data_IF_307868964888
#
_entry.id   IF_307868964888
#
_cell.length_a   1.000
_cell.length_b   1.000
_cell.length_c   1.000
_cell.angle_alpha   90.00
_cell.angle_beta   90.00
_cell.angle_gamma   90.00
#
_symmetry.space_group_name_H-M   'P 1'
#
loop_
_entity.id
_entity.type
_entity.pdbx_description
1 polymer ?
#
# COMPACT_ATOMS: atom_id res chain seq x y z
N UNK A 1 9.36 -1.22 25.82
CA UNK A 1 9.62 -1.15 24.48
C UNK A 1 9.65 -2.37 23.95
N UNK A 2 10.40 -3.70 24.22
CA UNK A 2 10.51 -5.33 23.53
C UNK A 2 8.85 -5.47 23.91
N UNK A 3 7.85 -5.45 25.24
CA UNK A 3 6.83 -6.21 25.16
C UNK A 3 5.96 -5.76 24.55
N UNK A 4 5.45 -4.64 23.52
CA UNK A 4 4.98 -4.11 22.98
C UNK A 4 5.04 -4.73 21.30
N UNK A 5 6.40 -5.19 21.28
CA UNK A 5 6.52 -5.52 20.20
C UNK A 5 6.12 -6.85 20.12
N UNK A 6 6.84 -7.94 21.07
CA UNK A 6 6.25 -9.12 21.54
C UNK A 6 5.07 -9.15 21.25
N UNK A 7 3.73 -8.79 22.05
CA UNK A 7 2.66 -8.76 21.79
C UNK A 7 2.12 -8.33 20.04
N UNK A 8 2.87 -7.64 19.47
CA UNK A 8 2.60 -7.28 18.12
C UNK A 8 2.83 -8.67 17.16
N UNK A 9 3.92 -9.11 17.07
CA UNK A 9 4.41 -10.63 17.23
C UNK A 9 3.60 -11.79 16.91
N UNK A 10 3.06 -11.63 18.46
CA UNK A 10 1.69 -12.69 19.02
C UNK A 10 0.41 -12.37 18.26
N UNK A 11 0.21 -11.15 17.75
CA UNK A 11 -0.94 -10.67 16.97
C UNK A 11 -1.04 -11.25 15.90
N UNK A 12 0.18 -10.93 15.00
CA UNK A 12 0.51 -10.82 13.80
C UNK A 12 0.83 -12.42 13.37
N UNK A 13 0.85 -13.10 14.01
CA UNK A 13 0.71 -14.52 14.38
C UNK A 13 -0.42 -15.27 14.35
N UNK A 14 -1.42 -15.07 15.59
CA UNK A 14 -2.48 -15.48 15.80
C UNK A 14 -3.62 -14.76 14.77
N UNK A 15 -3.59 -13.67 14.22
CA UNK A 15 -4.55 -12.99 13.33
C UNK A 15 -3.99 -12.94 11.76
N UNK A 16 -2.96 -14.26 11.81
CA UNK A 16 -2.29 -14.11 10.46
C UNK A 16 -3.51 -15.46 9.85
N UNK A 17 -3.11 -15.27 8.41
CA UNK A 17 -3.53 -16.24 7.35
C UNK A 17 -3.27 -17.77 7.94
N UNK A 18 -4.26 -19.27 7.35
CA UNK A 18 -3.45 -20.59 7.65
C UNK A 18 -2.47 -20.56 7.13
N UNK A 19 -2.25 -19.81 5.50
CA UNK A 19 -0.60 -19.86 4.88
C UNK A 19 0.07 -19.08 5.80
N UNK A 20 0.12 -18.58 6.15
CA UNK A 20 0.98 -17.85 7.14
C UNK A 20 1.59 -18.47 8.34
N UNK A 21 0.31 -19.23 9.30
CA UNK A 21 1.20 -20.30 10.55
C UNK A 21 1.59 -21.51 9.82
N UNK A 22 1.36 -21.99 8.63
CA UNK A 22 2.25 -23.17 8.14
C UNK A 22 3.37 -22.92 7.94
N UNK A 23 3.84 -21.41 6.94
CA UNK A 23 5.30 -21.23 6.48
C UNK A 23 5.62 -20.98 8.19
N UNK A 24 5.50 -20.43 8.81
CA UNK A 24 6.16 -20.27 10.22
C UNK A 24 6.48 -21.20 10.90
N UNK A 25 5.73 -22.47 10.91
CA UNK A 25 5.99 -23.68 11.47
C UNK A 25 6.96 -24.42 10.69
N UNK A 26 6.76 -24.77 9.10
CA UNK A 26 7.87 -25.13 8.21
C UNK A 26 8.31 -24.43 8.65
N UNK A 27 9.38 -22.98 8.49
CA UNK A 27 10.21 -22.96 8.40
C UNK A 27 11.05 -23.07 9.93
N UNK A 28 10.09 -23.01 11.42
CA UNK A 28 11.04 -23.49 12.43
C UNK A 28 11.28 -24.67 11.99
N UNK A 29 10.74 -25.58 12.13
CA UNK A 29 11.31 -27.23 11.68
C UNK A 29 12.13 -27.30 10.64
N UNK A 30 12.39 -26.32 9.78
CA UNK A 30 13.47 -26.39 8.47
C UNK A 30 14.51 -25.89 9.65
N UNK A 31 14.51 -25.23 10.74
CA UNK A 31 15.65 -24.57 10.97
C UNK A 31 16.54 -25.77 12.29
N UNK A 32 15.30 -26.39 12.88
CA UNK A 32 15.35 -27.33 14.29
C UNK A 32 15.54 -28.75 13.76
N UNK A 33 17.33 -28.50 13.40
CA UNK A 33 17.88 -29.55 12.78
C UNK A 33 18.20 -31.14 13.79
N UNK A 34 18.67 -30.77 14.92
CA UNK A 34 18.32 -31.80 15.70
C UNK A 34 17.09 -32.37 15.75
N UNK A 35 15.98 -31.74 16.08
CA UNK A 35 14.82 -31.84 16.09
C UNK A 35 14.25 -31.75 17.95
N UNK A 36 14.65 -30.98 18.40
CA UNK A 36 14.99 -31.14 20.12
C UNK A 36 13.54 -30.09 20.63
N UNK A 37 12.96 -29.52 19.39
CA UNK A 37 12.20 -28.57 19.43
C UNK A 37 12.21 -27.26 19.80
N UNK A 38 13.36 -27.07 19.83
CA UNK A 38 13.74 -25.50 20.02
C UNK A 38 15.19 -25.31 18.93
N UNK A 39 15.43 -23.61 19.34
CA UNK A 39 16.40 -23.48 18.30
C UNK A 39 17.44 -22.58 19.27
N UNK A 40 18.54 -23.48 18.90
CA UNK A 40 19.88 -23.42 19.14
C UNK A 40 20.34 -22.32 18.33
N UNK A 41 21.60 -21.49 19.10
CA UNK A 41 22.11 -20.23 18.07
C UNK A 41 22.97 -20.40 17.15
N UNK A 42 23.39 -22.03 17.38
CA UNK A 42 24.21 -22.43 16.11
C UNK A 42 23.41 -22.85 15.07
N UNK A 43 22.11 -23.58 15.28
CA UNK A 43 21.63 -23.48 14.29
C UNK A 43 20.90 -21.84 13.71
N UNK A 44 20.43 -21.35 13.87
CA UNK A 44 19.75 -19.95 13.78
C UNK A 44 21.28 -18.74 13.09
N UNK A 45 22.37 -19.57 13.80
CA UNK A 45 23.60 -18.14 13.51
C UNK A 45 24.04 -19.37 11.94
N UNK A 46 24.01 -20.71 11.64
CA UNK A 46 23.80 -21.39 10.13
C UNK A 46 22.89 -20.60 9.24
N UNK A 47 22.17 -20.46 9.62
CA UNK A 47 20.81 -20.12 8.75
C UNK A 47 20.54 -18.90 7.99
N UNK A 48 20.75 -17.59 8.88
CA UNK A 48 20.42 -16.47 8.90
C UNK A 48 21.88 -15.15 9.14
N UNK A 49 23.24 -16.28 9.69
CA UNK A 49 24.64 -15.24 10.33
C UNK A 49 24.07 -14.85 11.21
N UNK A 50 23.06 -14.96 12.12
CA UNK A 50 22.78 -14.50 13.52
C UNK A 50 23.76 -14.33 14.40
N UNK A 51 23.85 -12.84 14.81
CA UNK A 51 25.11 -12.61 16.01
C UNK A 51 24.51 -13.39 17.30
N UNK A 52 24.88 -13.24 18.24
CA UNK A 52 25.05 -13.96 19.88
C UNK A 52 24.03 -12.69 20.46
N UNK A 53 24.21 -11.17 19.90
CA UNK A 53 23.64 -9.87 20.97
C UNK A 53 22.16 -9.86 20.23
N UNK A 54 21.77 -10.45 18.95
CA UNK A 54 20.42 -10.47 18.48
C UNK A 54 20.16 -11.72 19.09
N UNK A 55 20.82 -13.02 19.05
CA UNK A 55 19.99 -14.00 19.58
C UNK A 55 19.36 -13.84 21.13
N UNK A 56 20.31 -13.20 22.05
CA UNK A 56 19.89 -12.73 23.56
C UNK A 56 18.66 -11.41 23.66
N UNK A 57 18.29 -11.05 22.93
CA UNK A 57 17.10 -10.56 22.45
C UNK A 57 16.17 -10.75 22.36
N UNK A 58 15.84 -12.19 21.81
CA UNK A 58 14.77 -12.97 21.79
C UNK A 58 14.55 -14.11 22.96
N UNK A 59 15.34 -14.74 23.20
CA UNK A 59 15.96 -15.61 24.08
C UNK A 59 15.90 -14.99 25.55
N UNK A 60 14.32 -15.08 25.70
CA UNK A 60 14.03 -14.50 27.31
C UNK A 60 14.10 -14.75 28.16
N UNK A 61 13.99 -16.25 28.39
CA UNK A 61 14.25 -17.07 29.65
C UNK A 61 15.95 -17.19 30.00
N UNK A 62 16.37 -16.99 28.72
CA UNK A 62 18.09 -17.26 28.44
C UNK A 62 18.58 -18.32 29.00
N UNK A 63 17.50 -19.43 28.50
CA UNK A 63 17.88 -20.77 28.47
C UNK A 63 18.89 -20.84 27.25
N UNK A 64 19.52 -20.30 26.59
CA UNK A 64 20.37 -20.36 25.02
C UNK A 64 19.91 -21.26 24.13
N UNK A 65 18.29 -21.65 24.56
CA UNK A 65 17.18 -21.71 22.76
C UNK A 65 16.34 -21.22 22.93
N UNK A 66 16.08 -20.89 21.45
CA UNK A 66 14.69 -20.30 21.13
C UNK A 66 13.18 -21.26 20.93
N UNK A 67 12.32 -21.37 22.17
CA UNK A 67 10.92 -21.67 21.77
C UNK A 67 10.25 -21.42 20.92
N UNK A 68 9.15 -21.97 20.17
CA UNK A 68 8.54 -21.20 19.34
C UNK A 68 7.56 -20.34 19.67
N UNK A 69 7.24 -19.61 20.81
CA UNK A 69 7.10 -18.64 20.89
C UNK A 69 8.54 -17.23 19.93
N UNK A 70 9.34 -17.78 20.64
CA UNK A 70 10.45 -17.21 20.92
C UNK A 70 10.87 -16.64 19.44
N UNK A 71 10.46 -17.66 18.84
CA UNK A 71 11.10 -17.91 17.56
C UNK A 71 9.87 -16.69 16.48
N UNK A 72 8.83 -16.94 17.05
CA UNK A 72 7.82 -16.20 16.44
C UNK A 72 8.30 -14.47 16.30
N UNK A 73 8.94 -14.47 17.75
CA UNK A 73 9.46 -12.95 17.75
C UNK A 73 10.85 -12.54 16.43
N UNK A 74 11.41 -13.98 16.45
CA UNK A 74 11.97 -13.55 15.44
C UNK A 74 11.99 -13.56 13.88
N UNK A 75 11.39 -14.64 13.68
CA UNK A 75 10.68 -14.72 12.33
C UNK A 75 9.96 -13.56 12.18
N UNK A 76 9.30 -12.85 12.98
CA UNK A 76 8.59 -11.52 12.72
C UNK A 76 9.15 -10.25 12.86
N UNK A 77 10.58 -10.52 13.61
CA UNK A 77 11.64 -9.22 13.14
C UNK A 77 12.19 -9.69 11.70
N UNK A 78 12.67 -10.71 11.43
CA UNK A 78 13.38 -11.05 10.26
C UNK A 78 12.48 -10.76 9.13
N UNK A 79 11.10 -11.10 8.97
CA UNK A 79 10.73 -10.80 7.65
C UNK A 79 9.69 -9.58 7.70
N UNK A 80 9.67 -8.82 8.89
CA UNK A 80 9.17 -7.52 8.85
C UNK A 80 9.67 -6.66 9.52
N UNK A 81 10.84 -6.47 10.31
CA UNK A 81 10.66 -5.15 11.21
C UNK A 81 12.75 -5.42 11.18
N UNK A 82 13.31 -5.10 10.54
CA UNK A 82 15.05 -4.49 10.93
C UNK A 82 15.14 -2.92 10.44
N UNK A 83 14.33 -2.02 11.09
CA UNK A 83 14.81 -0.91 10.91
C UNK A 83 15.76 -0.53 12.85
N UNK A 84 16.84 0.07 11.95
CA UNK A 84 18.42 0.13 12.89
C UNK A 84 18.19 1.36 13.24
N UNK A 85 18.61 2.37 14.11
CA UNK A 85 19.27 3.73 14.16
C UNK A 85 20.54 3.41 13.47
N UNK A 86 20.73 4.34 11.95
CA UNK A 86 21.96 4.16 11.52
C UNK A 86 23.13 4.91 12.43
N UNK A 87 22.99 5.45 13.45
CA UNK A 87 24.45 6.16 14.43
C UNK A 87 24.61 5.25 15.51
N UNK A 88 23.48 4.72 16.63
CA UNK A 88 23.25 4.24 17.89
C UNK A 88 23.32 2.58 17.30
N UNK A 89 23.27 2.35 16.28
CA UNK A 89 22.68 0.69 15.75
C UNK A 89 21.71 0.22 16.76
N UNK A 90 20.26 1.36 17.62
CA UNK A 90 19.63 0.17 18.12
C UNK A 90 18.12 -0.11 17.45
N UNK A 91 17.54 -1.11 17.70
CA UNK A 91 16.42 -1.26 17.01
C UNK A 91 15.43 -0.12 17.18
N UNK A 92 14.93 0.34 16.34
CA UNK A 92 13.59 1.48 16.28
C UNK A 92 12.07 0.81 15.98
N UNK A 93 11.34 1.21 16.78
CA UNK A 93 9.84 1.25 16.09
C UNK A 93 9.22 2.36 15.33
N UNK A 94 9.51 3.10 16.41
CA UNK A 94 9.16 4.86 15.70
C UNK A 94 10.45 5.78 15.39
N UNK A 95 10.92 5.66 13.99
CA UNK A 95 12.11 6.18 13.79
C UNK A 95 12.08 7.65 12.38
N UNK A 96 12.90 8.84 12.08
CA UNK A 96 13.22 8.98 11.25
C UNK A 96 13.91 8.60 10.37
N UNK A 97 12.94 8.64 8.92
CA UNK A 97 13.65 8.17 7.90
C UNK A 97 14.02 9.49 6.22
N UNK A 98 15.21 9.00 6.28
CA UNK A 98 15.59 9.98 5.00
C UNK A 98 14.85 9.77 3.91
N UNK A 99 14.03 10.89 3.58
CA UNK A 99 12.68 10.18 2.26
C UNK A 99 13.78 10.06 1.01
N UNK A 100 14.68 11.28 0.67
CA UNK A 100 15.67 10.50 -0.28
C UNK A 100 16.01 9.21 -0.55
N UNK A 101 16.58 8.79 0.51
CA UNK A 101 17.14 6.99 0.54
C UNK A 101 16.18 6.22 0.74
N UNK A 102 14.61 6.25 1.15
CA UNK A 102 13.80 5.54 1.51
C UNK A 102 14.02 4.69 0.22
N UNK A 103 13.33 5.07 -0.98
CA UNK A 103 13.62 4.27 -2.38
C UNK A 103 14.92 4.03 -2.92
N UNK A 104 16.20 3.84 -2.04
CA UNK A 104 17.35 3.46 -2.83
C UNK A 104 17.46 1.91 -2.13
N UNK A 105 18.84 1.55 -2.64
CA UNK A 105 19.48 0.37 -1.95
C UNK A 105 19.74 -0.06 -0.07
N UNK A 106 19.35 1.44 0.11
CA UNK A 106 19.68 1.18 1.95
C UNK A 106 18.47 2.77 2.38
N UNK A 107 17.68 2.36 3.26
CA UNK A 107 17.06 3.61 3.81
C UNK A 107 17.94 3.98 5.04
N UNK A 108 17.89 5.08 5.53
CA UNK A 108 18.79 5.83 6.38
C UNK A 108 17.57 6.39 7.65
N UNK A 109 17.68 5.63 8.37
CA UNK A 109 16.68 5.58 9.85
C UNK A 109 17.39 6.09 10.97
N UNK A 110 16.47 6.87 11.56
CA UNK A 110 17.15 7.62 13.08
C UNK A 110 16.76 7.31 14.11
N UNK A 111 16.73 6.83 15.67
CA UNK A 111 15.95 6.57 16.51
C UNK A 111 15.36 8.44 16.89
N UNK A 112 14.78 9.15 17.65
CA UNK A 112 14.37 10.09 18.32
C UNK A 112 15.54 10.42 19.09
N UNK A 113 16.09 10.18 19.77
CA UNK A 113 17.41 10.85 20.52
C UNK A 113 18.49 10.61 19.65
N UNK A 114 18.82 10.20 18.65
CA UNK A 114 20.18 10.64 17.58
C UNK A 114 19.38 12.06 16.50
N UNK A 115 18.06 11.69 16.08
CA UNK A 115 17.42 12.90 15.23
C UNK A 115 17.36 13.83 15.96
N UNK A 116 16.55 14.51 17.56
CA UNK A 116 16.72 15.32 17.82
C UNK A 116 17.90 16.39 18.05
N UNK A 117 19.06 14.90 18.92
CA UNK A 117 20.40 15.26 18.96
C UNK A 117 20.90 15.71 18.29
N UNK A 118 20.82 15.95 17.07
CA UNK A 118 21.39 15.81 15.58
C UNK A 118 22.62 14.95 15.84
N UNK A 119 22.83 13.54 16.51
CA UNK A 119 24.15 13.23 16.50
C UNK A 119 23.90 12.10 15.50
N UNK A 120 24.33 12.52 13.85
CA UNK A 120 24.67 12.06 12.50
C UNK A 120 25.29 12.91 11.97
N UNK A 121 25.39 12.31 10.86
CA UNK A 121 26.24 12.94 9.50
C UNK A 121 25.38 12.25 8.17
N UNK A 122 24.67 12.93 7.78
CA UNK A 122 24.26 12.80 6.68
C UNK A 122 23.83 13.49 5.12
N UNK A 123 23.60 13.20 4.21
CA UNK A 123 24.51 14.78 2.97
C UNK A 123 22.44 14.75 2.41
N UNK A 124 21.82 14.46 2.71
CA UNK A 124 20.29 14.84 2.61
C UNK A 124 19.49 15.93 4.05
N UNK A 125 18.76 16.30 3.50
CA UNK A 125 17.98 17.44 4.76
C UNK A 125 16.73 17.03 4.90
N UNK A 126 15.62 15.99 4.33
CA UNK A 126 14.49 15.68 4.42
C UNK A 126 14.50 14.41 4.58
N UNK A 127 13.87 14.60 6.50
CA UNK A 127 13.83 13.93 7.08
C UNK A 127 12.26 13.81 7.64
N UNK A 128 11.79 12.54 7.62
CA UNK A 128 10.05 12.22 7.89
C UNK A 128 10.54 11.37 8.80
N UNK A 129 8.86 11.18 10.00
CA UNK A 129 9.04 9.72 10.91
C UNK A 129 8.23 8.74 9.70
N UNK A 130 8.26 7.26 10.34
CA UNK A 130 8.09 6.54 9.56
C UNK A 130 6.18 6.40 9.49
N UNK A 131 5.65 6.69 9.86
CA UNK A 131 3.97 7.32 9.70
C UNK A 131 3.70 8.09 8.92
N UNK A 132 4.51 9.50 8.79
CA UNK A 132 4.01 10.41 8.07
C UNK A 132 4.75 10.21 6.83
N UNK A 133 5.99 9.62 6.80
CA UNK A 133 5.92 8.48 5.42
C UNK A 133 4.48 7.61 4.41
N UNK A 134 4.23 6.82 5.56
CA UNK A 134 3.75 5.71 5.00
C UNK A 134 2.25 6.44 4.70
N UNK A 135 1.72 7.60 5.72
CA UNK A 135 0.63 7.98 5.23
C UNK A 135 0.59 8.97 3.83
N UNK A 136 2.06 9.37 3.94
CA UNK A 136 2.05 10.03 2.07
C UNK A 136 2.38 8.94 1.03
N UNK A 137 2.54 7.50 1.23
CA UNK A 137 2.85 6.48 0.53
C UNK A 137 1.26 6.01 0.17
N UNK A 138 0.81 5.89 1.12
CA UNK A 138 -0.97 5.66 0.93
C UNK A 138 -1.68 6.47 -0.53
N UNK A 139 -1.69 7.87 0.02
CA UNK A 139 -1.60 8.84 -0.31
C UNK A 139 -1.26 8.72 -1.91
N UNK A 140 -0.03 8.58 -2.50
CA UNK A 140 0.51 8.55 -3.46
C UNK A 140 0.09 7.25 -4.62
N UNK A 141 -0.76 6.71 -4.25
CA UNK A 141 -1.28 5.21 -4.93
C UNK A 141 -1.16 5.60 -6.63
N UNK A 142 -0.92 4.58 -7.21
CA UNK A 142 -1.11 4.38 -8.89
C UNK A 142 -2.51 4.91 -9.32
N UNK A 143 -3.32 5.18 -8.68
CA UNK A 143 -4.65 5.17 -8.92
C UNK A 143 -4.74 6.33 -9.43
N UNK A 144 -4.52 7.30 -8.91
CA UNK A 144 -4.57 8.69 -9.41
C UNK A 144 -4.16 9.12 -10.59
N UNK A 145 -2.92 7.98 -11.01
CA UNK A 145 -1.90 8.07 -12.38
C UNK A 145 -3.09 7.45 -13.36
N UNK A 146 -3.98 5.96 -12.59
CA UNK A 146 -4.30 5.64 -13.63
C UNK A 146 -5.83 6.12 -14.17
N UNK A 147 -6.96 6.77 -13.69
CA UNK A 147 -8.00 7.74 -13.82
C UNK A 147 -7.88 9.05 -14.49
N UNK A 148 -6.41 9.56 -14.31
CA UNK A 148 -5.66 10.43 -15.00
C UNK A 148 -5.49 10.02 -16.48
N UNK A 149 -5.41 8.92 -16.97
CA UNK A 149 -4.81 8.67 -17.92
C UNK A 149 -6.01 8.31 -18.63
N UNK A 150 -6.93 7.49 -17.91
CA UNK A 150 -8.34 7.16 -18.73
C UNK A 150 -8.48 8.55 -19.21
N UNK A 151 -8.99 9.59 -18.24
CA UNK A 151 -9.29 10.89 -18.58
C UNK A 151 -8.84 11.35 -19.43
N UNK A 152 -6.95 11.66 -19.94
CA UNK A 152 -6.81 12.16 -21.14
C UNK A 152 -6.94 11.07 -22.51
N UNK A 153 -7.25 10.30 -22.35
CA UNK A 153 -7.34 8.91 -23.48
C UNK A 153 -9.16 9.76 -23.82
N UNK A 154 -10.14 10.07 -23.05
CA UNK A 154 -10.79 10.19 -23.22
C UNK A 154 -11.80 11.54 -23.56
N UNK A 155 -10.68 12.21 -23.38
CA UNK A 155 -10.80 13.59 -23.96
C UNK A 155 -10.16 13.57 -25.35
N UNK A 156 -8.77 12.75 -25.25
CA UNK A 156 -8.42 12.60 -26.74
C UNK A 156 -9.53 11.93 -27.72
N UNK A 157 -10.22 10.76 -27.55
CA UNK A 157 -11.12 10.18 -28.31
C UNK A 157 -12.63 11.29 -28.29
N UNK A 158 -12.80 11.64 -27.45
CA UNK A 158 -13.79 12.97 -27.45
C UNK A 158 -13.54 14.33 -28.78
N UNK A 159 -11.95 14.37 -28.84
CA UNK A 159 -12.01 15.80 -29.45
C UNK A 159 -11.40 15.17 -30.62
N UNK A 160 -11.61 13.65 -31.26
CA UNK A 160 -11.03 13.25 -32.47
C UNK A 160 -12.63 12.49 -32.77
N UNK A 161 -13.50 12.58 -32.39
CA UNK A 161 -14.76 11.81 -32.83
C UNK A 161 -15.76 12.83 -33.86
N UNK A 162 -16.48 11.77 -34.30
CA UNK A 162 -17.39 12.70 -35.60
C UNK A 162 -18.04 13.83 -34.50
N UNK A 163 -18.77 14.76 -35.11
CA UNK A 163 -20.00 15.18 -34.11
C UNK A 163 -21.36 14.20 -33.94
N UNK A 164 -21.61 13.39 -34.15
CA UNK A 164 -22.71 12.50 -34.16
C UNK A 164 -22.43 12.08 -32.88
N UNK A 165 -20.88 11.65 -32.58
CA UNK A 165 -20.78 10.88 -31.15
C UNK A 165 -20.34 12.00 -30.21
N UNK A 166 -20.00 13.71 -30.63
CA UNK A 166 -20.19 14.49 -30.24
C UNK A 166 -21.10 15.16 -29.44
N UNK A 167 -22.39 14.92 -30.13
CA UNK A 167 -23.78 14.87 -29.92
C UNK A 167 -24.30 13.74 -28.82
N UNK A 168 -23.91 12.89 -28.90
CA UNK A 168 -24.26 11.50 -28.14
C UNK A 168 -23.53 12.17 -26.73
N UNK A 169 -22.60 12.20 -26.38
CA UNK A 169 -21.66 12.42 -25.21
C UNK A 169 -22.41 14.10 -24.44
N UNK A 170 -22.93 14.95 -25.54
CA UNK A 170 -23.59 16.03 -24.68
C UNK A 170 -24.90 15.56 -24.32
N UNK A 171 -25.83 14.71 -25.26
CA UNK A 171 -27.14 14.21 -24.63
C UNK A 171 -27.00 12.90 -23.46
N UNK A 172 -25.77 12.64 -23.49
CA UNK A 172 -25.50 11.93 -22.15
C UNK A 172 -25.46 12.30 -20.98
N UNK A 173 -24.85 13.46 -20.96
CA UNK A 173 -24.50 14.80 -19.80
C UNK A 173 -25.50 15.18 -19.45
N UNK A 174 -26.56 15.36 -20.27
CA UNK A 174 -27.72 15.98 -19.87
C UNK A 174 -28.86 15.31 -19.12
N UNK A 175 -28.53 13.94 -20.00
CA UNK A 175 -29.69 13.04 -19.16
C UNK A 175 -29.35 12.86 -17.88
N UNK A 176 -28.24 13.31 -17.39
CA UNK A 176 -27.80 13.44 -16.00
C UNK A 176 -27.99 14.31 -15.51
N UNK A 177 -27.94 15.18 -16.22
CA UNK A 177 -28.44 16.52 -15.53
C UNK A 177 -29.66 17.06 -15.56
N UNK A 178 -30.03 16.65 -13.87
CA UNK A 178 -31.58 16.59 -14.38
C UNK A 178 -32.36 17.79 -14.00
N UNK A 179 -31.30 18.74 -12.82
CA UNK A 179 -31.49 20.17 -12.54
C UNK A 179 -31.14 20.96 -13.30
N UNK A 180 -30.51 20.90 -14.18
CA UNK A 180 -30.09 22.05 -15.50
C UNK A 180 -29.34 23.08 -15.04
N UNK A 181 -28.46 22.93 -14.24
CA UNK A 181 -27.38 23.61 -13.60
C UNK A 181 -26.30 23.42 -14.25
N UNK A 182 -25.76 22.72 -15.15
CA UNK A 182 -24.74 22.04 -16.15
C UNK A 182 -23.69 21.82 -15.35
N UNK A 183 -23.83 20.82 -14.26
CA UNK A 183 -23.23 20.09 -13.52
C UNK A 183 -23.66 18.86 -12.78
N UNK A 184 -22.88 17.88 -12.66
CA UNK A 184 -23.67 16.67 -12.09
C UNK A 184 -23.36 16.52 -10.49
N UNK A 185 -24.58 16.69 -9.71
CA UNK A 185 -24.09 16.54 -7.71
C UNK A 185 -24.12 14.66 -8.38
N UNK A 186 -23.52 14.94 -7.13
CA UNK A 186 -23.20 13.03 -6.18
C UNK A 186 -24.82 12.66 -6.69
N UNK A 187 -26.50 13.29 -6.12
CA UNK A 187 -27.23 12.20 -6.21
C UNK A 187 -28.09 12.43 -7.74
N UNK A 188 -27.59 13.27 -8.74
CA UNK A 188 -27.47 12.86 -9.95
C UNK A 188 -27.02 11.76 -10.94
N UNK A 189 -26.04 11.68 -9.85
CA UNK A 189 -25.17 10.66 -10.71
C UNK A 189 -25.34 8.91 -10.16
N UNK A 190 -25.50 8.99 -8.61
CA UNK A 190 -25.90 8.08 -8.29
C UNK A 190 -27.30 7.63 -8.79
N UNK A 191 -28.57 8.43 -8.95
CA UNK A 191 -30.14 8.12 -9.64
C UNK A 191 -29.65 7.35 -11.25
N UNK A 192 -28.77 8.07 -11.93
CA UNK A 192 -28.70 7.71 -12.91
C UNK A 192 -27.81 5.89 -13.41
N UNK A 193 -26.94 6.48 -12.71
CA UNK A 193 -26.34 4.70 -12.29
C UNK A 193 -27.01 3.82 -12.10
N UNK A 194 -28.09 3.67 -10.67
CA UNK A 194 -29.36 2.97 -10.51
C UNK A 194 -30.38 2.73 -11.83
N UNK A 195 -30.64 3.89 -12.08
CA UNK A 195 -31.50 3.49 -13.33
C UNK A 195 -31.53 3.04 -14.81
N UNK A 196 -29.95 2.67 -15.12
CA UNK A 196 -29.45 2.77 -15.82
C UNK A 196 -28.79 1.31 -16.10
N UNK A 197 -28.92 0.43 -14.62
CA UNK A 197 -28.63 -0.43 -14.55
C UNK A 197 -26.85 -0.65 -14.35
N UNK A 198 -26.16 0.54 -13.83
CA UNK A 198 -24.79 0.13 -14.05
C UNK A 198 -24.60 0.61 -12.77
N UNK A 199 -25.61 -0.54 -11.67
CA UNK A 199 -25.42 -0.40 -10.03
C UNK A 199 -24.19 -1.09 -9.75
N UNK A 200 -22.72 -1.53 -10.17
CA UNK A 200 -21.50 -1.64 -9.96
C UNK A 200 -20.76 -0.28 -10.20
N UNK A 201 -21.16 0.70 -10.87
CA UNK A 201 -20.47 1.94 -10.66
C UNK A 201 -21.42 3.14 -10.38
N UNK A 202 -22.77 2.64 -9.59
CA UNK A 202 -23.23 3.68 -8.77
C UNK A 202 -22.56 3.79 -6.98
N UNK A 203 -21.79 4.29 -7.18
CA UNK A 203 -20.96 4.28 -5.65
C UNK A 203 -20.09 5.22 -5.57
N UNK A 204 -20.41 6.52 -4.22
CA UNK A 204 -20.01 7.40 -4.29
C UNK A 204 -18.54 7.74 -4.54
N UNK A 205 -17.59 6.41 -4.71
CA UNK A 205 -16.46 6.24 -4.34
C UNK A 205 -15.78 6.80 -5.95
N UNK A 206 -16.45 6.12 -6.82
CA UNK A 206 -16.57 6.43 -8.45
C UNK A 206 -16.78 8.03 -9.03
N UNK A 207 -17.48 8.35 -8.05
CA UNK A 207 -18.01 9.82 -8.25
C UNK A 207 -16.67 10.65 -7.61
N UNK A 208 -15.82 10.67 -6.98
CA UNK A 208 -14.96 11.05 -6.53
C UNK A 208 -13.70 11.24 -7.26
N UNK A 209 -13.44 9.34 -7.63
CA UNK A 209 -12.41 9.28 -9.15
C UNK A 209 -12.66 10.43 -9.74
N UNK A 210 -13.71 10.49 -10.68
CA UNK A 210 -14.38 11.39 -11.85
C UNK A 210 -14.45 12.95 -11.52
N UNK A 211 -14.37 13.55 -10.10
CA UNK A 211 -14.14 14.68 -9.51
C UNK A 211 -12.71 15.38 -9.38
N UNK A 212 -12.19 15.38 -10.62
CA UNK A 212 -10.32 15.87 -10.20
C UNK A 212 -10.07 17.63 -9.71
N UNK A 213 -11.35 18.24 -10.38
CA UNK A 213 -11.04 19.65 -9.22
C UNK A 213 -11.68 19.35 -8.17
N UNK A 214 -12.34 18.36 -7.44
CA UNK A 214 -12.30 18.33 -5.99
C UNK A 214 -13.81 19.37 -5.84
N UNK A 215 -14.61 19.56 -6.77
CA UNK A 215 -15.65 20.60 -6.78
C UNK A 215 -16.79 19.81 -6.01
N UNK A 216 -17.03 18.82 -5.60
CA UNK A 216 -17.95 17.97 -5.35
C UNK A 216 -19.20 17.66 -6.40
N UNK A 217 -19.20 18.06 -7.90
CA UNK A 217 -19.71 18.22 -8.46
C UNK A 217 -19.11 17.53 -10.01
N UNK A 218 -19.79 16.70 -11.27
CA UNK A 218 -18.70 16.61 -12.05
C UNK A 218 -18.78 17.71 -13.44
N UNK A 219 -18.56 18.20 -13.73
CA UNK A 219 -18.59 19.01 -14.87
C UNK A 219 -18.38 18.07 -16.44
N UNK A 220 -18.65 18.89 -17.55
CA UNK A 220 -18.35 18.08 -19.08
C UNK A 220 -17.31 17.43 -19.29
N UNK A 221 -15.94 17.51 -18.99
CA UNK A 221 -15.03 16.76 -19.46
C UNK A 221 -14.88 15.70 -18.45
N UNK A 222 -15.12 15.99 -16.84
CA UNK A 222 -14.92 14.63 -15.58
C UNK A 222 -16.12 13.59 -16.62
N UNK A 223 -17.06 13.90 -16.69
CA UNK A 223 -18.25 13.24 -17.82
C UNK A 223 -17.33 12.66 -18.89
N UNK A 224 -16.65 12.70 -19.64
CA UNK A 224 -16.44 12.53 -20.63
C UNK A 224 -15.36 11.03 -20.41
N UNK A 225 -14.87 10.66 -19.22
CA UNK A 225 -13.67 9.51 -18.80
C UNK A 225 -15.47 8.69 -18.83
N UNK A 226 -16.45 8.74 -18.13
CA UNK A 226 -17.65 7.79 -18.17
C UNK A 226 -18.23 7.68 -18.91
N UNK A 227 -18.53 8.38 -20.23
CA UNK A 227 -19.22 8.37 -21.47
C UNK A 227 -18.48 6.96 -22.37
N UNK A 228 -16.31 7.51 -22.12
CA UNK A 228 -16.22 6.66 -22.75
C UNK A 228 -15.70 5.55 -22.26
N UNK A 229 -15.96 5.11 -21.01
CA UNK A 229 -15.65 3.78 -20.51
C UNK A 229 -16.93 3.04 -21.06
N UNK A 230 -18.31 3.55 -21.20
CA UNK A 230 -19.66 3.05 -21.45
C UNK A 230 -19.62 2.87 -22.93
N UNK A 231 -18.85 3.43 -23.65
CA UNK A 231 -19.11 3.45 -24.99
C UNK A 231 -17.87 1.98 -25.87
N UNK A 232 -16.69 1.95 -25.28
CA UNK A 232 -15.45 1.29 -25.11
C UNK A 232 -16.07 -0.58 -24.35
N UNK A 233 -17.25 -0.96 -25.34
CA UNK A 233 -17.19 -2.17 -24.87
C UNK A 233 -15.37 -3.39 -24.92
N UNK A 234 -14.59 -3.07 -24.04
CA UNK A 234 -13.41 -3.59 -24.20
C UNK A 234 -12.70 -3.47 -22.45
N UNK A 235 -12.52 -5.15 -22.17
CA UNK A 235 -12.09 -5.49 -21.24
C UNK A 235 -11.09 -4.69 -20.35
N UNK A 236 -10.74 -3.42 -21.28
CA UNK A 236 -9.56 -3.32 -20.78
C UNK A 236 -9.95 -1.98 -19.95
N UNK A 237 -10.60 -1.33 -20.26
CA UNK A 237 -11.29 0.37 -19.91
C UNK A 237 -12.18 -0.34 -18.62
N UNK A 238 -13.06 -1.34 -18.94
CA UNK A 238 -13.57 -2.13 -17.70
C UNK A 238 -13.08 -2.58 -17.10
N UNK A 239 -11.76 -3.55 -16.73
CA UNK A 239 -10.44 -3.84 -16.05
C UNK A 239 -10.06 -2.99 -15.35
N UNK A 240 -9.98 -2.02 -15.62
CA UNK A 240 -9.70 -0.97 -15.01
C UNK A 240 -10.84 -0.26 -13.90
N UNK A 241 -11.69 -0.20 -14.64
CA UNK A 241 -12.62 0.63 -13.49
C UNK A 241 -13.39 -0.42 -12.56
N UNK A 242 -13.37 -1.96 -13.10
CA UNK A 242 -13.32 -2.87 -11.64
C UNK A 242 -12.48 -2.99 -10.64
N UNK A 243 -11.21 -2.60 -11.19
CA UNK A 243 -10.31 -2.84 -10.20
C UNK A 243 -10.16 -1.57 -9.74
N UNK A 244 -10.49 -0.32 -10.21
CA UNK A 244 -10.60 0.78 -9.29
C UNK A 244 -11.68 0.43 -8.35
N UNK A 245 -13.22 -0.16 -8.73
CA UNK A 245 -14.31 -0.33 -7.57
C UNK A 245 -14.09 -1.38 -6.62
N UNK A 246 -13.07 -2.43 -6.68
CA UNK A 246 -12.47 -3.63 -5.68
C UNK A 246 -11.27 -3.27 -5.11
N UNK A 247 -10.67 -2.02 -5.79
CA UNK A 247 -9.43 -1.82 -4.66
C UNK A 247 -9.40 -0.81 -3.91
N UNK A 248 -10.41 0.30 -3.80
CA UNK A 248 -10.83 1.08 -2.81
C UNK A 248 -11.54 0.70 -1.56
N UNK A 249 -11.10 -0.43 -0.64
CA UNK A 249 -11.39 -0.61 0.38
C UNK A 249 -10.82 0.23 0.92
N UNK A 250 -10.39 1.46 1.99
CA UNK A 250 -10.20 2.82 2.41
C UNK A 250 -9.67 2.14 3.21
N UNK A 251 -8.59 2.47 3.36
CA UNK A 251 -7.27 1.57 4.22
C UNK A 251 -8.38 1.04 5.64
N UNK A 252 -8.48 0.42 5.75
CA UNK A 252 -9.46 -0.01 7.16
C UNK A 252 -8.40 -0.60 8.17
N UNK A 253 -8.06 0.55 9.40
CA UNK A 253 -7.20 0.52 10.09
C UNK A 253 -8.01 -0.24 11.48
N UNK A 254 -7.71 -1.30 12.23
CA UNK A 254 -7.58 -2.28 12.98
C UNK A 254 -7.00 -1.43 14.32
N UNK A 255 -6.98 -1.57 15.60
CA UNK A 255 -7.02 -1.41 16.56
C UNK A 255 -5.89 -2.78 16.90
N UNK A 256 -4.88 -2.99 17.94
CA UNK A 256 -4.16 -3.77 18.09
C UNK A 256 -5.51 -5.27 18.96
N UNK A 257 -6.47 -4.88 19.84
CA UNK A 257 -7.01 -6.08 20.40
C UNK A 257 -7.95 -6.12 19.33
N UNK A 258 -8.59 -5.72 18.51
CA UNK A 258 -10.19 -5.65 17.72
C UNK A 258 -9.10 -6.85 16.35
N UNK A 259 -7.76 -6.46 16.33
CA UNK A 259 -6.97 -7.74 15.31
C UNK A 259 -6.99 -8.68 15.99
N UNK A 260 -6.21 -9.09 17.02
CA UNK A 260 -6.12 -10.25 17.83
C UNK A 260 -7.10 -10.97 17.74
N UNK A 261 -7.99 -10.37 18.73
CA UNK A 261 -9.64 -10.82 18.89
C UNK A 261 -10.58 -11.45 17.67
N UNK A 262 -10.21 -10.78 16.20
CA UNK A 262 -10.72 -11.02 14.97
C UNK A 262 -11.76 -10.51 15.29
N UNK A 263 -12.44 -9.30 16.27
CA UNK A 263 -13.56 -8.72 16.48
C UNK A 263 -14.31 -7.75 15.51
N UNK A 264 -13.65 -7.33 13.85
CA UNK A 264 -13.52 -6.58 12.87
C UNK A 264 -14.87 -7.87 11.98
N UNK A 265 -15.52 -6.67 11.37
CA UNK A 265 -16.10 -6.76 10.00
C UNK A 265 -15.97 -6.13 8.35
N UNK A 266 -14.51 -6.91 7.80
CA UNK A 266 -14.43 -6.55 6.66
C UNK A 266 -13.91 -7.93 5.47
N UNK A 267 -14.67 -7.95 4.48
CA UNK A 267 -14.59 -9.08 3.60
C UNK A 267 -12.99 -9.02 2.65
N UNK A 268 -12.90 -10.39 2.58
CA UNK A 268 -11.43 -10.62 1.91
C UNK A 268 -10.14 -9.56 2.21
N UNK A 269 -9.61 -9.87 3.31
CA UNK A 269 -8.56 -8.47 3.70
C UNK A 269 -7.23 -9.53 4.18
N UNK A 270 -6.38 -9.40 3.40
CA UNK A 270 -5.46 -9.54 4.33
C UNK A 270 -4.26 -8.01 4.72
N UNK A 271 -4.35 -8.31 6.00
CA UNK A 271 -3.90 -6.94 6.80
C UNK A 271 -2.50 -7.44 6.77
N UNK A 272 -1.72 -6.38 6.64
CA UNK A 272 -0.18 -5.67 6.80
C UNK A 272 -0.29 -4.86 8.22
N UNK A 273 0.38 -4.98 8.96
CA UNK A 273 1.11 -4.16 9.90
C UNK A 273 1.47 -3.03 9.01
N UNK A 274 2.02 -1.79 9.82
CA UNK A 274 2.12 -0.52 9.20
C UNK A 274 3.76 -0.26 8.55
N UNK A 275 4.96 -1.55 8.91
CA UNK A 275 5.75 -1.66 9.09
C UNK A 275 5.91 -2.58 7.75
N UNK A 276 5.62 -3.51 7.42
CA UNK A 276 5.01 -4.49 6.71
C UNK A 276 5.03 -3.74 5.46
N UNK A 277 4.06 -2.92 5.60
CA UNK A 277 2.86 -2.10 4.45
C UNK A 277 3.96 -1.05 3.93
N UNK A 278 4.86 -0.32 4.90
CA UNK A 278 5.83 0.41 4.64
C UNK A 278 7.08 0.01 4.01
N UNK A 279 7.77 -1.40 3.95
CA UNK A 279 8.83 -1.81 3.55
C UNK A 279 8.17 -2.70 2.60
N UNK A 280 6.93 -3.37 1.73
CA UNK A 280 6.13 -3.20 0.34
C UNK A 280 6.27 -2.16 -0.21
N UNK A 281 5.74 -0.83 0.09
CA UNK A 281 5.77 0.20 -0.54
C UNK A 281 7.63 1.08 -0.73
N UNK A 282 7.89 0.58 0.03
CA UNK A 282 9.81 0.73 -0.27
C UNK A 282 10.35 0.05 -1.50
N UNK A 283 9.79 -1.63 -1.20
CA UNK A 283 10.59 -2.29 -2.52
C UNK A 283 9.81 -1.86 -3.90
N UNK A 284 8.70 -1.44 -3.72
CA UNK A 284 7.81 -0.51 -4.87
C UNK A 284 8.64 0.19 -5.84
N UNK A 285 9.13 0.98 -4.56
CA UNK A 285 9.47 2.65 -4.76
C UNK A 285 11.27 2.07 -5.52
N UNK A 286 11.98 1.00 -5.57
CA UNK A 286 13.46 0.41 -5.27
C UNK A 286 12.94 -0.23 -7.20
N UNK A 287 11.64 -1.12 -7.35
CA UNK A 287 11.45 -1.56 -8.36
C UNK A 287 11.43 -0.50 -9.52
N UNK A 288 10.42 0.72 -9.45
CA UNK A 288 10.23 2.08 -9.77
C UNK A 288 11.54 2.78 -10.17
N UNK A 289 12.27 2.92 -9.85
CA UNK A 289 13.78 3.48 -9.71
C UNK A 289 14.51 2.68 -11.08
N UNK A 290 14.55 1.23 -10.86
CA UNK A 290 15.63 0.24 -11.67
C UNK A 290 14.80 -0.09 -13.06
N UNK A 291 14.14 0.20 -13.40
CA UNK A 291 12.59 -0.20 -14.36
C UNK A 291 13.67 0.89 -15.40
N UNK A 292 13.74 0.17 -16.91
CA UNK A 292 14.66 1.05 -17.81
C UNK A 292 13.85 2.28 -18.36
N UNK A 293 13.98 2.93 -18.32
CA UNK A 293 13.49 4.23 -19.09
C UNK A 293 13.18 3.71 -20.14
N UNK A 294 12.08 3.46 -21.09
CA UNK A 294 11.41 3.47 -21.94
C UNK A 294 11.77 4.39 -23.39
N UNK A 295 12.46 3.72 -24.17
CA UNK A 295 13.24 4.39 -25.07
C UNK A 295 12.17 5.68 -25.83
N UNK A 296 12.05 7.02 -25.90
CA UNK A 296 11.84 8.00 -26.10
C UNK A 296 12.68 8.92 -26.92
N UNK A 297 13.52 8.41 -27.68
CA UNK A 297 14.56 9.19 -28.58
C UNK A 297 15.00 7.63 -29.91
N UNK A 298 13.87 7.86 -31.42
CA UNK A 298 14.01 8.52 -32.05
C UNK A 298 12.74 8.08 -32.97
N UNK A 299 12.85 9.14 -34.12
CA UNK A 299 12.76 10.47 -35.32
C UNK A 299 12.39 11.35 -35.19
N UNK A 300 12.85 12.89 -35.28
CA UNK A 300 12.47 13.92 -36.04
C UNK A 300 12.90 13.75 -36.92
N UNK A 301 12.44 14.83 -37.72
CA UNK A 301 12.79 15.39 -39.17
C UNK A 301 13.46 14.38 -39.96
N UNK A 302 12.80 13.87 -41.07
CA UNK A 302 12.98 14.55 -42.85
C UNK A 302 11.68 13.38 -43.75
#
# INVERSE_FOLDING_TARGET
>A
MEEIFRETAMAYYNGGSEELEQDIKKRFNELDKDGDGVLGMQELRNAYNCSNEVFMIFDRDNNGTLDFQEFIYFYYATKNRWHWCHECKVTVTTFFTCVQCFGGSSSFNLCCECYSGRKFTHNHSLFVDNLSLLEKQRQSSPERDSMESLSKIATAYYSKASEQVKQLAIKFFHSMDTNGDGRISLHEFLSFMTQEGYSQMSKPQFFRELDKDGTNTLDFEEVLTLFYVRRVEGASAMAVVAFLLESNAHSFCVCFDCYRNNTYIHEQCSFLDNFALLEMKRQEALKAKMAPESESQYEQYE
#
